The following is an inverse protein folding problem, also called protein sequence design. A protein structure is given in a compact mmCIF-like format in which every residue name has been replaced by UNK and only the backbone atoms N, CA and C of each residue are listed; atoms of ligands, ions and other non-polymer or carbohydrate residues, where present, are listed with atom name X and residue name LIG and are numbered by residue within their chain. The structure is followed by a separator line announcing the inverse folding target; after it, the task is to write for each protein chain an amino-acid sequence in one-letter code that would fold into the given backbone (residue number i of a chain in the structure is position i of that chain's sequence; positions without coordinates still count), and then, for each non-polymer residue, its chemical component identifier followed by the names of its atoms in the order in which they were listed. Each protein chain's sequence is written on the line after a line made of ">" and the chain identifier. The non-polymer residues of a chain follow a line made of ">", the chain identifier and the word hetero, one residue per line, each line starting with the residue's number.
data_IF_261413966818
#
_entry.id   IF_261413966818
#
_cell.length_a   1.000
_cell.length_b   1.000
_cell.length_c   1.000
_cell.angle_alpha   90.00
_cell.angle_beta   90.00
_cell.angle_gamma   90.00
#
_symmetry.space_group_name_H-M   'P 1'
#
loop_
_entity.id
_entity.type
_entity.pdbx_description
1 polymer ?
#
# COMPACT_ATOMS: atom_id res chain seq x y z
N UNK A 1 0.00 -12.28 -8.37
CA UNK A 1 -1.47 -12.61 -7.75
C UNK A 1 -1.01 -12.76 -5.79
N UNK A 2 -2.36 -12.50 -5.85
CA UNK A 2 -2.26 -12.54 -4.01
C UNK A 2 -2.97 -13.42 -3.35
N UNK A 3 -2.49 -14.35 -2.10
CA UNK A 3 -2.82 -15.07 -2.09
C UNK A 3 -3.33 -15.19 -0.27
N UNK A 4 -4.09 -15.25 0.53
CA UNK A 4 -3.93 -16.01 1.73
C UNK A 4 -3.27 -16.85 2.27
N UNK A 5 -2.55 -17.14 3.42
CA UNK A 5 -1.66 -18.21 3.55
C UNK A 5 -1.59 -18.34 4.92
N UNK A 6 -1.62 -19.63 5.69
CA UNK A 6 -2.02 -19.76 6.96
C UNK A 6 -0.42 -20.58 7.09
N UNK A 7 0.38 -20.42 8.09
CA UNK A 7 1.89 -21.38 8.46
C UNK A 7 1.82 -21.84 10.22
N UNK A 8 1.90 -22.98 10.27
CA UNK A 8 1.84 -23.86 11.64
C UNK A 8 2.19 -22.53 13.26
N UNK A 9 2.98 -21.97 12.85
CA UNK A 9 3.88 -21.08 13.51
C UNK A 9 3.26 -19.57 13.69
N UNK A 10 2.41 -19.40 13.09
CA UNK A 10 1.43 -18.02 13.00
C UNK A 10 0.21 -18.15 13.55
N UNK A 11 0.06 -17.13 14.46
CA UNK A 11 -1.20 -17.10 14.96
C UNK A 11 -2.49 -16.31 13.64
N UNK A 12 -2.22 -15.89 12.93
CA UNK A 12 -3.04 -14.78 12.10
C UNK A 12 -2.58 -14.88 10.78
N UNK A 13 -3.20 -15.12 10.14
CA UNK A 13 -3.26 -15.50 8.20
C UNK A 13 -2.32 -14.46 7.66
N UNK A 14 -0.92 -14.66 6.95
CA UNK A 14 -0.30 -13.84 6.44
C UNK A 14 -0.64 -13.92 4.88
N UNK A 15 -0.33 -12.90 4.12
CA UNK A 15 -0.22 -12.56 2.81
C UNK A 15 0.65 -13.07 1.72
N UNK A 16 0.77 -13.93 0.76
CA UNK A 16 1.80 -14.01 0.07
C UNK A 16 1.28 -13.63 -1.70
N UNK A 17 2.42 -12.62 -1.70
CA UNK A 17 2.06 -12.08 -3.36
C UNK A 17 2.81 -12.97 -3.95
N UNK A 18 2.99 -13.73 -5.15
CA UNK A 18 3.40 -14.26 -6.57
C UNK A 18 4.14 -12.67 -7.16
N UNK A 19 4.89 -12.98 -7.41
CA UNK A 19 5.73 -12.22 -8.61
C UNK A 19 6.27 -12.66 -9.70
N UNK A 20 5.56 -12.10 -10.52
CA UNK A 20 5.39 -12.12 -12.14
C UNK A 20 6.51 -11.29 -13.10
N UNK A 21 6.90 -10.41 -12.75
CA UNK A 21 7.68 -9.38 -12.88
C UNK A 21 8.79 -8.57 -12.05
N UNK A 22 9.76 -8.46 -12.15
CA UNK A 22 11.10 -8.48 -11.10
C UNK A 22 10.83 -6.84 -10.85
N UNK A 23 10.73 -5.93 -11.67
CA UNK A 23 10.84 -4.60 -11.46
C UNK A 23 9.85 -3.50 -10.25
N UNK A 24 8.55 -4.19 -10.28
CA UNK A 24 7.36 -3.81 -9.92
C UNK A 24 7.79 -4.58 -8.37
N UNK A 25 8.13 -5.37 -8.34
CA UNK A 25 8.90 -6.60 -7.08
C UNK A 25 9.82 -6.15 -6.11
N UNK A 26 10.86 -5.62 -6.90
CA UNK A 26 12.12 -4.70 -5.84
C UNK A 26 11.52 -3.68 -5.58
N UNK A 27 10.55 -2.53 -6.49
CA UNK A 27 9.91 -1.39 -5.40
C UNK A 27 9.34 -1.46 -4.22
N UNK A 28 8.14 -2.79 -4.63
CA UNK A 28 6.99 -2.74 -3.37
C UNK A 28 7.80 -3.48 -2.14
N UNK A 29 8.75 -4.33 -2.18
CA UNK A 29 9.64 -5.13 -1.42
C UNK A 29 10.43 -4.31 -0.78
N UNK A 30 10.99 -3.22 -1.27
CA UNK A 30 11.73 -2.03 -0.65
C UNK A 30 11.14 -1.06 0.03
N UNK A 31 10.39 -0.51 -0.46
CA UNK A 31 9.30 0.49 -0.20
C UNK A 31 8.45 -0.44 0.90
N UNK A 32 7.82 -1.29 1.01
CA UNK A 32 7.69 -1.66 2.38
C UNK A 32 8.58 -2.24 3.77
N UNK A 33 10.09 -2.25 3.38
CA UNK A 33 10.87 -2.41 4.65
C UNK A 33 11.18 -1.08 4.83
N UNK A 34 10.99 0.07 4.18
CA UNK A 34 10.63 1.65 4.27
C UNK A 34 9.78 2.04 5.16
N UNK A 35 8.75 1.35 5.15
CA UNK A 35 7.50 1.99 5.71
C UNK A 35 7.54 1.07 7.19
N UNK A 36 8.03 0.09 7.11
CA UNK A 36 8.48 -0.59 8.33
C UNK A 36 9.26 0.54 9.28
N UNK A 37 10.80 0.81 8.59
CA UNK A 37 11.84 1.86 9.21
C UNK A 37 11.18 3.06 9.83
N UNK A 38 10.30 3.42 8.93
CA UNK A 38 9.40 4.99 8.89
C UNK A 38 8.53 4.77 10.29
N UNK A 39 8.11 3.53 10.47
CA UNK A 39 6.85 3.26 11.18
C UNK A 39 5.46 4.08 10.63
N UNK A 40 5.31 3.88 9.08
CA UNK A 40 4.01 3.91 8.15
C UNK A 40 3.34 2.51 8.20
N UNK A 41 2.29 3.07 8.73
CA UNK A 41 1.09 1.82 8.64
C UNK A 41 1.02 0.91 7.25
N UNK A 42 1.25 -0.04 7.25
CA UNK A 42 1.93 -0.58 5.56
C UNK A 42 1.47 -2.10 5.95
N UNK A 43 1.42 -3.11 5.25
CA UNK A 43 1.98 -4.63 5.42
C UNK A 43 3.37 -5.05 5.69
N UNK A 44 3.90 -6.01 6.52
CA UNK A 44 5.38 -6.26 7.34
C UNK A 44 5.75 -7.49 6.77
N UNK A 45 6.69 -7.31 5.88
CA UNK A 45 7.66 -8.55 5.08
C UNK A 45 7.74 -9.43 6.11
N UNK A 46 7.48 -10.67 5.50
CA UNK A 46 8.02 -12.21 6.64
C UNK A 46 9.23 -12.54 6.46
N UNK A 47 8.79 -12.41 4.73
CA UNK A 47 10.20 -13.39 4.16
C UNK A 47 9.68 -13.20 2.79
N UNK A 48 10.67 -14.23 2.10
CA UNK A 48 10.77 -14.52 0.55
C UNK A 48 10.43 -16.50 0.71
N UNK A 49 9.71 -16.33 -0.51
CA UNK A 49 8.92 -17.96 -0.96
C UNK A 49 9.40 -18.06 -2.27
N UNK A 50 9.62 -19.16 -2.28
CA UNK A 50 9.80 -19.46 -3.64
C UNK A 50 10.92 -19.05 -4.64
N UNK A 51 11.40 -18.42 -3.89
CA UNK A 51 13.15 -17.97 -4.97
C UNK A 51 13.77 -19.35 -5.85
N UNK A 52 13.93 -18.46 -7.02
CA UNK A 52 14.25 -19.54 -8.03
C UNK A 52 13.75 -20.32 -8.53
N UNK A 53 12.24 -20.28 -8.33
CA UNK A 53 10.81 -20.89 -8.98
C UNK A 53 10.25 -20.05 -9.83
N UNK A 54 9.11 -20.66 -11.00
CA UNK A 54 8.00 -20.10 -11.20
C UNK A 54 6.94 -19.09 -10.34
N UNK A 55 6.75 -19.77 -9.11
CA UNK A 55 6.18 -19.39 -8.10
C UNK A 55 6.56 -18.69 -6.97
N UNK A 56 7.93 -17.90 -7.58
CA UNK A 56 8.64 -17.24 -6.26
C UNK A 56 7.68 -15.46 -5.94
N UNK A 57 7.85 -15.48 -4.76
CA UNK A 57 7.22 -13.89 -3.92
C UNK A 57 7.90 -13.78 -2.63
N UNK A 58 6.97 -12.95 -2.12
CA UNK A 58 6.93 -12.79 -0.65
C UNK A 58 5.95 -12.91 0.27
N UNK A 59 5.91 -12.95 1.42
CA UNK A 59 5.13 -12.79 2.29
C UNK A 59 5.09 -11.76 3.10
N UNK A 60 3.95 -11.45 4.08
CA UNK A 60 3.62 -9.66 4.64
C UNK A 60 2.68 -10.30 5.29
N UNK A 61 2.38 -9.33 6.44
CA UNK A 61 1.59 -9.42 7.08
C UNK A 61 0.19 -9.50 6.75
N UNK A 62 -1.36 -9.34 6.96
CA UNK A 62 -2.37 -9.70 6.26
C UNK A 62 -2.86 -8.24 7.23
N UNK A 63 -3.29 -6.84 6.65
CA UNK A 63 -3.93 -6.23 7.56
C UNK A 63 -5.56 -6.77 7.83
N UNK A 64 -5.76 -6.17 8.89
CA UNK A 64 -7.32 -6.30 9.15
C UNK A 64 -7.95 -4.90 9.14
N UNK A 65 -8.95 -5.30 7.97
CA UNK A 65 -9.23 -4.19 7.52
C UNK A 65 -10.64 -3.48 7.36
N UNK A 66 -11.35 -3.24 8.07
CA UNK A 66 -12.98 -2.75 7.82
C UNK A 66 -13.35 -2.73 7.12
N UNK A 67 -12.86 -1.50 5.83
CA UNK A 67 -12.95 -1.26 4.04
C UNK A 67 -12.28 -0.57 3.36
N UNK A 68 -11.98 -0.86 2.15
CA UNK A 68 -11.09 0.01 1.47
C UNK A 68 -11.68 1.76 1.27
N UNK A 69 -10.86 2.64 1.71
CA UNK A 69 -10.82 4.07 1.37
C UNK A 69 -12.14 4.55 -0.15
N UNK A 70 -11.95 3.95 -0.78
CA UNK A 70 -12.62 3.76 -2.27
C UNK A 70 -14.09 3.58 -1.98
N UNK A 71 -14.62 3.06 -0.85
CA UNK A 71 -15.83 2.27 -0.69
C UNK A 71 -16.59 3.66 0.65
N UNK A 72 -15.59 4.17 0.59
CA UNK A 72 -16.18 5.71 1.81
C UNK A 72 -17.40 6.63 1.28
N UNK A 73 -17.58 6.16 -0.18
CA UNK A 73 -18.69 6.78 -1.03
C UNK A 73 -19.77 5.83 -0.61
N UNK A 74 -20.16 4.66 -0.11
CA UNK A 74 -21.12 3.74 -0.29
C UNK A 74 -22.01 4.39 1.25
N UNK A 75 -22.95 4.17 0.74
CA UNK A 75 -24.22 4.68 1.98
C UNK A 75 -23.81 3.97 3.40
N UNK A 76 -23.59 2.50 3.40
CA UNK A 76 -23.25 2.25 4.38
C UNK A 76 -21.96 2.29 5.85
N UNK A 77 -21.30 2.70 4.75
CA UNK A 77 -19.86 3.40 5.94
C UNK A 77 -20.05 4.87 6.24
N UNK A 78 -20.51 5.10 6.98
CA UNK A 78 -20.84 6.34 8.54
C UNK A 78 -19.33 7.05 8.82
N UNK A 79 -18.51 7.63 7.71
CA UNK A 79 -17.83 8.46 8.08
C UNK A 79 -17.66 9.42 8.73
N UNK A 80 -16.92 10.23 9.87
CA UNK A 80 -17.28 11.53 10.33
C UNK A 80 -16.47 12.23 9.79
N UNK A 81 -16.69 13.68 9.71
CA UNK A 81 -15.15 14.91 8.79
C UNK A 81 -14.17 14.48 9.58
N UNK A 82 -14.22 14.48 10.84
CA UNK A 82 -12.58 14.07 11.95
C UNK A 82 -12.04 12.65 11.40
N UNK A 83 -12.85 11.77 10.92
CA UNK A 83 -11.96 10.50 10.71
C UNK A 83 -11.63 10.99 9.47
N UNK A 84 -12.17 11.45 8.14
CA UNK A 84 -11.54 11.95 7.14
C UNK A 84 -10.39 12.86 7.20
N UNK A 85 -10.05 13.66 7.85
CA UNK A 85 -8.80 14.62 8.27
C UNK A 85 -8.14 14.01 8.78
N UNK A 86 -8.37 12.61 9.87
CA UNK A 86 -6.97 11.98 10.69
C UNK A 86 -6.66 11.11 9.56
N UNK A 87 -7.24 10.44 8.57
CA UNK A 87 -6.62 9.48 7.18
C UNK A 87 -5.74 10.72 6.28
N UNK A 88 -6.45 11.14 5.96
CA UNK A 88 -5.77 12.60 5.08
C UNK A 88 -4.18 13.21 5.82
N UNK A 89 -4.72 13.28 6.91
CA UNK A 89 -3.34 13.32 8.22
C UNK A 89 -2.44 12.22 7.70
N UNK A 90 -2.89 10.75 8.17
CA UNK A 90 -2.01 9.81 8.11
C UNK A 90 -1.13 9.28 6.46
N UNK A 91 -2.32 9.66 5.77
CA UNK A 91 -1.88 9.36 4.25
C UNK A 91 -0.83 11.01 3.89
N UNK A 92 -0.78 12.08 4.21
CA UNK A 92 -0.21 13.18 4.00
C UNK A 92 1.63 12.68 4.70
N UNK A 93 1.21 12.38 6.01
CA UNK A 93 2.67 12.21 6.81
C UNK A 93 3.27 10.97 6.51
N UNK A 94 2.50 10.06 5.61
CA UNK A 94 3.66 8.54 5.18
C UNK A 94 4.21 8.90 4.00
N UNK A 95 3.19 10.44 3.02
CA UNK A 95 3.99 10.60 1.76
C UNK A 95 5.10 11.47 2.11
N UNK A 96 5.16 12.35 2.93
CA UNK A 96 6.05 13.16 3.35
C UNK A 96 7.34 12.48 3.97
N UNK A 97 7.30 10.97 5.06
CA UNK A 97 8.29 10.69 5.12
C UNK A 97 9.37 9.75 3.87
N UNK A 98 8.46 9.10 3.71
CA UNK A 98 8.78 8.40 2.46
C UNK A 98 9.35 9.20 1.36
N UNK A 99 8.82 10.00 0.54
CA UNK A 99 9.74 11.17 -0.06
C UNK A 99 10.92 11.95 0.57
N UNK A 100 10.89 12.46 2.01
CA UNK A 100 11.76 12.32 2.74
C UNK A 100 13.15 11.53 3.00
N UNK A 101 13.20 10.03 2.03
CA UNK A 101 14.04 9.34 2.14
C UNK A 101 14.46 9.00 0.78
N UNK A 102 14.05 9.63 -0.02
CA UNK A 102 13.97 9.39 -1.93
C UNK A 102 13.29 7.98 -1.98
N UNK A 103 11.98 7.59 -1.15
CA UNK A 103 10.95 6.39 -2.03
C UNK A 103 10.09 7.04 -2.08
N UNK A 104 9.40 6.72 -3.13
CA UNK A 104 7.73 6.94 -3.80
C UNK A 104 6.89 5.78 -3.44
N UNK A 105 5.56 6.01 -3.55
CA UNK A 105 4.53 5.49 -3.63
C UNK A 105 4.32 4.67 -4.73
N UNK A 106 3.87 5.67 -5.79
CA UNK A 106 3.60 5.45 -6.88
C UNK A 106 2.85 4.75 -7.22
N UNK A 107 1.36 4.65 -6.69
CA UNK A 107 0.00 4.50 -6.68
C UNK A 107 -1.04 4.49 -5.96
N UNK A 108 -0.70 5.87 -5.65
CA UNK A 108 -1.77 6.54 -4.79
C UNK A 108 -3.31 6.92 -5.08
N UNK A 109 -3.90 6.11 -4.65
CA UNK A 109 -5.42 6.20 -5.23
C UNK A 109 -6.14 5.25 -3.75
N UNK A 110 -7.41 6.21 -3.82
CA UNK A 110 -8.53 5.67 -2.53
C UNK A 110 -8.67 3.82 -2.29
N UNK A 111 -8.40 3.08 -3.70
CA UNK A 111 -8.47 1.93 -3.43
C UNK A 111 -7.30 1.06 -2.85
N UNK A 112 -5.69 1.99 -3.03
CA UNK A 112 -5.03 1.61 -1.92
C UNK A 112 -4.41 2.05 -0.72
N UNK A 113 -5.69 2.47 -0.01
CA UNK A 113 -5.95 2.46 1.28
C UNK A 113 -6.72 1.94 1.85
N UNK A 114 -6.28 1.03 2.86
CA UNK A 114 -7.18 0.35 4.09
C UNK A 114 -7.90 1.47 5.11
N UNK A 115 -8.18 1.48 5.62
CA UNK A 115 -8.67 1.33 6.67
C UNK A 115 -8.89 0.19 7.53
N UNK A 116 -7.84 0.03 8.92
CA UNK A 116 -7.87 -0.64 9.82
C UNK A 116 -9.56 -0.92 10.59
N UNK A 117 -8.96 -2.05 11.48
CA UNK A 117 -10.05 -2.14 12.48
C UNK A 117 -9.91 -0.89 13.50
N UNK A 118 -8.82 -0.73 13.94
CA UNK A 118 -8.54 0.52 14.79
C UNK A 118 -9.16 1.90 14.17
N UNK A 119 -9.87 2.14 12.84
CA UNK A 119 -9.58 2.94 12.42
C UNK A 119 -8.81 3.98 11.49
N UNK A 120 -7.79 3.72 11.48
CA UNK A 120 -6.10 4.25 10.83
C UNK A 120 -5.78 4.02 9.41
N UNK A 121 -6.00 4.71 8.84
CA UNK A 121 -5.53 4.31 7.61
C UNK A 121 -3.87 3.21 7.07
N UNK A 122 -4.28 2.51 6.42
CA UNK A 122 -3.08 1.20 6.06
C UNK A 122 -2.88 1.46 4.77
N UNK A 123 -1.61 2.17 4.10
CA UNK A 123 -1.26 2.38 2.75
C UNK A 123 -0.65 0.59 2.51
N UNK A 124 -1.18 0.67 1.26
CA UNK A 124 -0.94 -0.84 0.67
C UNK A 124 -0.76 -0.39 -1.21
N UNK A 125 -0.32 -1.65 -1.67
CA UNK A 125 0.53 -1.72 -2.97
C UNK A 125 1.09 -0.65 -3.32
N UNK A 126 2.29 -0.93 -3.53
CA UNK A 126 3.41 -0.32 -3.71
C UNK A 126 4.65 -0.48 -5.05
N UNK A 127 3.60 -1.25 -5.76
CA UNK A 127 4.21 -1.72 -6.74
C UNK A 127 4.53 -0.70 -8.35
N UNK A 128 4.04 0.56 -8.04
CA UNK A 128 4.61 1.75 -8.62
C UNK A 128 3.61 1.61 -9.88
N UNK A 129 2.70 2.52 -10.42
CA UNK A 129 1.98 2.56 -11.67
C UNK A 129 2.69 3.33 -13.17
N UNK A 130 3.17 1.80 -13.37
CA UNK A 130 3.49 1.75 -14.86
C UNK A 130 2.57 1.50 -15.10
N UNK A 131 1.23 2.60 -15.40
CA UNK A 131 0.38 2.19 -16.14
C UNK A 131 0.59 3.05 -17.26
N UNK A 132 0.53 2.39 -18.67
CA UNK A 132 1.46 3.58 -19.84
C UNK A 132 0.01 4.38 -20.39
N UNK A 133 -0.95 4.41 -19.74
CA UNK A 133 -2.36 5.09 -20.24
C UNK A 133 -2.40 6.24 -19.23
N UNK A 134 -2.09 6.51 -18.42
CA UNK A 134 -2.67 7.26 -17.15
C UNK A 134 -2.14 8.15 -16.01
N UNK A 135 -1.18 9.14 -16.60
CA UNK A 135 -0.49 10.62 -15.98
C UNK A 135 -0.01 11.26 -16.75
N UNK A 136 0.25 11.89 -16.78
CA UNK A 136 1.52 12.91 -17.99
C UNK A 136 3.04 11.78 -17.12
N UNK A 137 3.40 11.42 -18.38
CA UNK A 137 4.66 10.95 -18.37
C UNK A 137 5.93 11.17 -17.12
N UNK A 138 5.70 12.48 -17.25
CA UNK A 138 6.41 13.52 -16.15
C UNK A 138 6.39 13.33 -14.77
N UNK A 139 4.98 12.96 -14.46
CA UNK A 139 4.56 13.59 -13.24
C UNK A 139 4.86 11.68 -12.64
N UNK A 140 4.41 10.90 -13.37
CA UNK A 140 4.19 8.88 -12.82
C UNK A 140 5.71 8.86 -12.18
N UNK A 141 5.43 8.10 -10.81
CA UNK A 141 6.66 7.80 -10.14
C UNK A 141 7.53 8.89 -9.99
N UNK A 142 6.92 9.98 -9.09
CA UNK A 142 7.36 11.39 -8.90
C UNK A 142 6.58 11.76 -7.55
N UNK A 143 6.94 12.35 -6.54
CA UNK A 143 7.05 13.25 -4.97
C UNK A 143 5.78 13.83 -5.60
N UNK A 144 5.50 14.38 -6.89
CA UNK A 144 4.69 15.43 -7.05
C UNK A 144 3.12 15.05 -7.82
N UNK A 145 3.95 13.21 -8.26
CA UNK A 145 2.97 12.57 -9.10
C UNK A 145 2.25 12.17 -7.27
N UNK A 146 2.53 11.61 -6.73
CA UNK A 146 2.18 10.85 -5.34
C UNK A 146 0.88 12.22 -4.57
N UNK A 147 1.43 13.20 -4.65
CA UNK A 147 0.74 14.47 -4.14
C UNK A 147 -0.36 14.86 -5.19
N UNK A 148 -0.34 14.66 -6.31
CA UNK A 148 -1.31 14.58 -6.65
C UNK A 148 -2.76 13.36 -7.18
N UNK A 149 -1.88 12.43 -7.17
CA UNK A 149 -2.65 11.13 -7.35
C UNK A 149 -3.69 11.07 -5.91
N UNK A 150 -3.07 11.43 -4.85
CA UNK A 150 -3.66 11.47 -3.66
C UNK A 150 -4.64 12.50 -3.36
N UNK A 151 -4.82 13.53 -3.98
CA UNK A 151 -5.47 14.78 -4.00
C UNK A 151 -6.51 14.92 -4.96
N UNK A 152 -6.53 14.25 -6.10
CA UNK A 152 -7.26 14.27 -7.30
C UNK A 152 -8.35 13.59 -7.22
N UNK A 153 -9.31 14.89 -7.20
CA UNK A 153 -10.93 14.89 -7.51
C UNK A 153 -11.62 14.11 -6.47
N UNK A 154 -11.85 14.74 -4.82
CA UNK A 154 -12.49 14.95 -4.01
C UNK A 154 -13.81 15.63 -4.67
#
# INVERSE_FOLDING_TARGET
>A
MIYEVEFKDEKEPLVFKMVDRYGPFVQEFMTLLQCERLKIQAPRIKGLLGVGTNCGGFVMTKIQASFCLDDCHSKSINSTLDDRKRWYQQISDALQALHGVDYIWGDVKPANVLISEDGDACLIDFEGGNCPDWVDDELSDTPAGDFLGGFGNS
#
